data_IF_856850337010
#
_entry.id   IF_856850337010
#
_cell.length_a   1.000
_cell.length_b   1.000
_cell.length_c   1.000
_cell.angle_alpha   90.00
_cell.angle_beta   90.00
_cell.angle_gamma   90.00
#
_symmetry.space_group_name_H-M   'P 1'
#
loop_
_entity.id
_entity.type
_entity.pdbx_description
1 polymer ?
#
# COMPACT_ATOMS: atom_id res chain seq x y z
N UNK A 1 -5.02 20.92 -14.99
CA UNK A 1 -5.50 19.50 -14.45
C UNK A 1 -4.95 18.52 -13.60
N UNK A 2 -5.87 18.32 -12.49
CA UNK A 2 -5.17 17.39 -11.22
C UNK A 2 -4.94 15.90 -11.68
N UNK A 3 -3.24 15.52 -11.80
CA UNK A 3 -3.28 14.53 -11.72
C UNK A 3 -3.09 13.17 -10.97
N UNK A 4 -4.01 12.17 -11.31
CA UNK A 4 -4.62 11.11 -10.11
C UNK A 4 -3.10 10.30 -9.75
N UNK A 5 -3.02 10.40 -8.52
CA UNK A 5 -1.94 9.94 -7.62
C UNK A 5 -1.57 7.93 -8.62
N UNK A 6 -0.03 8.52 -9.14
CA UNK A 6 0.63 7.23 -9.44
C UNK A 6 1.31 6.17 -8.62
N UNK A 7 1.22 5.36 -8.02
CA UNK A 7 1.69 4.27 -6.58
C UNK A 7 2.71 3.79 -7.51
N UNK A 8 3.77 3.58 -7.41
CA UNK A 8 4.86 2.85 -8.04
C UNK A 8 4.96 1.43 -7.94
N UNK A 9 4.78 0.26 -8.40
CA UNK A 9 4.39 -1.01 -8.15
C UNK A 9 6.35 -1.32 -7.74
N UNK A 10 6.07 -2.01 -6.21
CA UNK A 10 7.40 -2.53 -6.35
C UNK A 10 8.23 -3.37 -7.30
N UNK A 11 9.85 -3.09 -7.53
CA UNK A 11 10.26 -4.27 -8.25
C UNK A 11 10.45 -5.37 -8.03
N UNK A 12 10.06 -5.99 -6.59
CA UNK A 12 10.19 -7.35 -6.12
C UNK A 12 8.88 -7.61 -5.52
N UNK A 13 8.50 -9.21 -5.21
CA UNK A 13 7.33 -9.47 -4.75
C UNK A 13 7.28 -9.00 -3.01
N UNK A 14 6.06 -8.46 -2.60
CA UNK A 14 5.81 -8.31 -1.07
C UNK A 14 7.39 -8.40 -0.73
N UNK A 15 7.43 -9.91 -0.13
CA UNK A 15 8.29 -10.33 1.21
C UNK A 15 9.36 -10.15 0.57
N UNK A 16 9.94 -9.68 -0.26
CA UNK A 16 11.33 -9.52 -0.43
C UNK A 16 11.91 -7.72 -0.36
N UNK A 17 10.95 -7.20 -0.10
CA UNK A 17 10.76 -5.83 0.08
C UNK A 17 11.60 -5.32 1.13
N UNK A 18 12.57 -4.48 1.47
CA UNK A 18 13.18 -3.94 2.75
C UNK A 18 12.11 -3.40 3.86
N UNK A 19 12.04 -3.15 5.03
CA UNK A 19 11.48 -2.50 5.86
C UNK A 19 11.26 -1.00 5.44
N UNK A 20 11.88 -0.46 4.93
CA UNK A 20 11.75 0.69 4.59
C UNK A 20 11.17 0.88 2.93
N UNK A 21 11.33 0.32 2.31
CA UNK A 21 10.27 0.23 0.81
C UNK A 21 9.06 -0.49 1.14
N UNK A 22 8.84 -1.33 2.39
CA UNK A 22 7.53 -1.45 2.18
C UNK A 22 6.60 -0.57 3.25
N UNK A 23 7.76 0.32 3.85
CA UNK A 23 6.81 1.37 4.73
C UNK A 23 6.40 2.33 3.76
N UNK A 24 7.55 2.42 2.93
CA UNK A 24 6.99 3.87 1.65
C UNK A 24 5.84 3.17 0.68
N UNK A 25 5.79 2.34 0.44
CA UNK A 25 4.86 1.89 -0.27
C UNK A 25 3.78 1.70 0.53
N UNK A 26 3.32 1.76 1.29
CA UNK A 26 2.43 1.82 2.37
C UNK A 26 1.72 3.49 2.18
N UNK A 27 2.77 4.16 3.03
CA UNK A 27 2.37 5.44 3.00
C UNK A 27 1.71 6.13 1.35
N UNK A 28 2.45 5.79 -0.05
CA UNK A 28 1.74 6.06 -1.07
C UNK A 28 0.56 5.45 -1.53
N UNK A 29 0.63 4.48 -0.67
CA UNK A 29 -1.02 3.86 -0.86
C UNK A 29 -1.95 3.96 -0.09
N UNK A 30 -1.53 4.74 1.05
CA UNK A 30 -2.79 5.36 2.01
C UNK A 30 -2.32 6.82 1.39
N UNK A 31 -2.35 7.31 1.03
CA UNK A 31 -2.25 8.57 -0.13
C UNK A 31 -2.89 8.85 -1.19
N UNK A 32 -2.73 7.77 -2.07
CA UNK A 32 -3.18 7.67 -3.02
C UNK A 32 -4.97 7.13 -2.87
N UNK A 33 -5.80 6.33 -1.72
CA UNK A 33 -6.54 6.07 -1.52
C UNK A 33 -7.17 7.03 -1.37
N UNK A 34 -6.61 8.14 0.19
CA UNK A 34 -7.00 9.06 0.86
C UNK A 34 -7.75 10.22 -0.41
N UNK A 35 -6.68 10.60 -1.75
CA UNK A 35 -7.17 11.23 -2.54
C UNK A 35 -8.36 10.63 -3.80
N UNK A 36 -8.79 9.51 -3.76
CA UNK A 36 -9.43 8.85 -4.04
C UNK A 36 -10.71 8.95 -3.73
N UNK A 37 -10.39 8.84 -2.15
CA UNK A 37 -11.75 9.09 -1.35
C UNK A 37 -12.70 10.29 -1.15
N UNK A 38 -11.71 11.38 -1.73
CA UNK A 38 -12.37 12.65 -1.82
C UNK A 38 -13.30 12.96 -3.09
N UNK A 39 -13.10 11.76 -4.00
CA UNK A 39 -13.76 11.98 -5.44
C UNK A 39 -15.42 11.10 -5.49
N UNK A 40 -16.46 11.75 -6.22
CA UNK A 40 -18.16 11.70 -6.37
C UNK A 40 -18.09 11.55 -7.39
N UNK A 41 -18.38 10.43 -7.81
CA UNK A 41 -17.86 9.40 -7.18
C UNK A 41 -16.78 8.57 -6.81
N UNK A 42 -16.57 7.64 -6.16
CA UNK A 42 -15.43 6.81 -5.76
C UNK A 42 -15.03 6.17 -6.73
N UNK A 43 -13.72 6.48 -7.90
CA UNK A 43 -13.39 5.52 -8.51
C UNK A 43 -13.19 3.72 -8.56
N UNK A 44 -13.50 2.83 -9.26
CA UNK A 44 -12.88 1.35 -9.13
C UNK A 44 -10.88 1.23 -8.65
N UNK A 45 -10.24 2.15 -9.14
CA UNK A 45 -8.67 1.98 -9.64
C UNK A 45 -8.72 2.25 -7.17
N UNK A 46 -9.85 2.71 -6.49
CA UNK A 46 -9.31 2.57 -4.97
C UNK A 46 -9.63 1.19 -4.81
N UNK A 47 -10.27 0.47 -5.06
CA UNK A 47 -10.77 -0.96 -4.54
C UNK A 47 -9.18 -1.64 -4.87
N UNK A 48 -8.59 -1.39 -5.74
CA UNK A 48 -7.27 -2.53 -6.30
C UNK A 48 -6.36 -2.18 -5.35
N UNK A 49 -6.20 -0.38 -4.99
CA UNK A 49 -5.40 0.38 -4.16
C UNK A 49 -5.33 -0.57 -2.48
N UNK A 50 -6.70 -0.24 -2.42
CA UNK A 50 -7.22 -0.65 -0.91
C UNK A 50 -6.87 -2.29 -0.98
N UNK A 51 -6.53 -3.31 -1.75
CA UNK A 51 -6.20 -4.99 -2.01
C UNK A 51 -4.68 -4.74 -1.40
N UNK A 52 -4.27 -3.45 -2.49
CA UNK A 52 -2.33 -4.01 -2.38
C UNK A 52 -2.08 -2.89 -1.19
N UNK A 53 -3.01 -2.42 -0.37
CA UNK A 53 -2.23 -1.72 1.10
C UNK A 53 -2.76 -2.94 2.25
N UNK A 54 -4.22 -3.62 2.25
CA UNK A 54 -4.13 -4.86 3.10
C UNK A 54 -2.97 -6.04 2.43
N UNK A 55 -2.54 -5.76 2.00
CA UNK A 55 -1.32 -7.12 1.55
C UNK A 55 0.30 -6.62 2.43
N UNK A 56 0.21 -5.00 2.20
CA UNK A 56 1.19 -4.48 2.58
C UNK A 56 1.30 -4.91 4.39
N UNK A 57 -0.27 -4.21 4.75
CA UNK A 57 -0.50 -4.60 5.88
C UNK A 57 -0.19 -5.64 6.40
N UNK A 58 -0.58 -6.84 5.67
CA UNK A 58 -0.62 -8.49 6.31
C UNK A 58 0.69 -8.95 6.10
N UNK A 59 1.62 -8.18 5.00
CA UNK A 59 3.10 -8.67 5.54
C UNK A 59 4.14 -7.82 6.50
N UNK A 60 3.19 -6.67 6.84
CA UNK A 60 4.22 -6.03 7.99
C UNK A 60 3.60 -6.87 9.62
N UNK A 61 2.50 -6.98 9.45
CA UNK A 61 1.93 -7.74 10.54
C UNK A 61 2.33 -9.19 10.76
N UNK A 62 2.75 -9.63 9.51
CA UNK A 62 3.66 -10.99 9.68
C UNK A 62 5.01 -10.72 10.33
N UNK A 63 5.60 -10.09 9.50
CA UNK A 63 7.23 -9.63 10.49
C UNK A 63 7.26 -9.49 11.57
N UNK A 64 6.24 -8.71 12.06
CA UNK A 64 5.95 -8.30 13.57
C UNK A 64 6.06 -9.51 14.18
N UNK A 65 5.18 -10.56 13.60
CA UNK A 65 4.65 -11.79 14.32
C UNK A 65 6.09 -12.68 14.62
N UNK A 66 6.78 -12.64 13.08
CA UNK A 66 7.91 -13.80 13.54
C UNK A 66 8.72 -13.15 14.02
N UNK A 67 9.43 -11.63 14.33
CA UNK A 67 9.93 -11.39 14.84
C UNK A 67 9.60 -11.24 16.92
N UNK A 68 8.24 -11.85 17.08
CA UNK A 68 7.94 -11.34 18.53
C UNK A 68 8.14 -13.07 18.48
N UNK A 69 8.28 -14.18 17.85
CA UNK A 69 8.24 -15.62 18.24
C UNK A 69 9.47 -16.58 18.73
N UNK A 70 10.40 -15.64 18.68
CA UNK A 70 11.81 -15.85 19.60
C UNK A 70 11.50 -15.69 21.50
#
# INVERSE_FOLDING_TARGET
MPTDPVVAQPKHAMHALTTFELRDYRRDLERAIAYFDRQAPVPPARNRLQAKLDAVLAEQEERVRIANSR
#
